data_IF_375957582227
#
_entry.id   IF_375957582227
#
_cell.length_a   1.000
_cell.length_b   1.000
_cell.length_c   1.000
_cell.angle_alpha   90.00
_cell.angle_beta   90.00
_cell.angle_gamma   90.00
#
_symmetry.space_group_name_H-M   'P 1'
#
loop_
_entity.id
_entity.type
_entity.pdbx_description
1 polymer ?
#
# COMPACT_ATOMS: atom_id res chain seq x y z
N UNK A 1 -16.24 -10.91 3.01
CA UNK A 1 -16.42 -9.27 2.76
C UNK A 1 -16.66 -9.14 4.21
N UNK A 2 -15.81 -9.19 4.91
CA UNK A 2 -15.77 -9.01 6.07
C UNK A 2 -16.16 -8.21 6.82
N UNK A 3 -15.68 -6.83 6.22
CA UNK A 3 -16.02 -5.07 6.58
C UNK A 3 -17.30 -4.71 5.27
N UNK A 4 -17.74 -5.42 4.84
CA UNK A 4 -18.40 -4.97 3.62
C UNK A 4 -18.42 -4.51 2.31
N UNK A 5 -17.14 -4.60 2.19
CA UNK A 5 -16.45 -4.56 0.71
C UNK A 5 -16.28 -5.42 -0.29
N UNK A 6 -16.74 -5.23 -0.92
CA UNK A 6 -16.43 -6.25 -2.41
C UNK A 6 -15.84 -5.45 -3.23
N UNK A 7 -15.53 -6.47 -4.64
CA UNK A 7 -14.79 -5.90 -5.66
C UNK A 7 -14.73 -4.89 -6.16
N UNK A 8 -15.92 -4.27 -6.05
CA UNK A 8 -16.26 -2.90 -7.01
C UNK A 8 -15.55 -1.77 -5.72
N UNK A 9 -15.80 -1.84 -4.34
CA UNK A 9 -15.32 -1.22 -3.31
C UNK A 9 -13.90 -0.90 -3.43
N UNK A 10 -13.22 -1.81 -3.95
CA UNK A 10 -11.89 -1.54 -3.94
C UNK A 10 -10.86 -1.23 -4.88
N UNK A 11 -11.55 -0.29 -5.60
CA UNK A 11 -11.25 0.17 -6.89
C UNK A 11 -11.92 1.51 -7.06
N UNK A 12 -10.99 2.22 -7.49
CA UNK A 12 -11.58 3.70 -8.26
C UNK A 12 -11.53 4.00 -9.98
N UNK A 13 -12.58 3.68 -10.64
CA UNK A 13 -12.31 3.44 -11.93
C UNK A 13 -12.09 5.38 -12.32
N UNK A 14 -10.90 5.07 -13.63
CA UNK A 14 -10.36 6.47 -13.91
C UNK A 14 -9.78 6.26 -15.21
N UNK A 15 -10.94 6.88 -16.25
CA UNK A 15 -10.94 6.57 -17.82
C UNK A 15 -9.51 7.79 -17.98
N UNK A 16 -8.40 7.51 -18.85
CA UNK A 16 -7.51 8.01 -19.05
C UNK A 16 -7.39 8.36 -20.97
N UNK A 17 -6.95 9.28 -21.30
CA UNK A 17 -6.48 8.56 -22.73
C UNK A 17 -4.94 8.46 -22.39
N UNK A 18 -4.46 8.20 -23.85
CA UNK A 18 -2.88 7.83 -23.87
C UNK A 18 -2.01 9.07 -23.17
N UNK A 19 -2.29 10.04 -23.66
CA UNK A 19 -1.19 10.87 -22.79
C UNK A 19 -1.60 11.06 -21.46
N UNK A 20 -2.53 10.82 -20.71
CA UNK A 20 -2.82 11.02 -19.58
C UNK A 20 -2.12 9.82 -18.95
N UNK A 21 -2.62 8.86 -19.17
CA UNK A 21 -1.95 7.17 -19.01
C UNK A 21 -0.36 7.76 -18.87
N UNK A 22 0.20 8.29 -20.06
CA UNK A 22 1.56 8.43 -19.77
C UNK A 22 2.13 9.58 -18.60
N UNK A 23 1.49 10.59 -18.29
CA UNK A 23 1.27 11.29 -17.05
C UNK A 23 1.32 11.03 -15.85
N UNK A 24 0.91 9.45 -15.12
CA UNK A 24 0.43 8.58 -14.44
C UNK A 24 1.98 8.36 -13.16
N UNK A 25 2.10 8.19 -13.07
CA UNK A 25 3.46 7.34 -11.95
C UNK A 25 3.64 6.14 -12.41
N UNK A 26 4.21 5.80 -13.12
CA UNK A 26 5.07 4.54 -13.49
C UNK A 26 4.69 3.20 -12.45
N UNK A 27 5.54 3.83 -11.75
CA UNK A 27 5.56 3.38 -10.61
C UNK A 27 4.69 2.27 -9.55
N UNK A 28 3.08 2.90 -9.59
CA UNK A 28 1.86 2.41 -9.60
C UNK A 28 1.23 1.47 -10.39
N UNK A 29 1.93 1.45 -11.31
CA UNK A 29 0.89 0.14 -12.76
C UNK A 29 1.74 -1.20 -12.60
N UNK A 30 0.60 -1.56 -11.85
CA UNK A 30 0.72 -2.89 -12.12
C UNK A 30 1.05 -3.85 -12.92
N UNK A 31 2.04 -4.45 -12.67
CA UNK A 31 3.15 -5.70 -13.62
C UNK A 31 3.21 -6.68 -12.85
N UNK A 32 3.66 -7.82 -13.26
CA UNK A 32 4.33 -8.70 -12.54
C UNK A 32 5.93 -8.76 -11.51
N UNK A 33 6.29 -7.32 -12.06
CA UNK A 33 7.92 -6.74 -10.98
C UNK A 33 6.45 -6.77 -9.89
N UNK A 34 6.03 -5.30 -10.08
CA UNK A 34 5.16 -4.67 -8.70
C UNK A 34 4.43 -5.94 -7.91
N UNK A 35 3.60 -6.98 -8.74
CA UNK A 35 3.00 -7.52 -7.96
C UNK A 35 3.83 -8.88 -7.11
N UNK A 36 5.21 -8.94 -7.47
CA UNK A 36 5.81 -9.79 -6.63
C UNK A 36 6.49 -9.43 -5.84
N UNK A 37 6.91 -7.76 -5.68
CA UNK A 37 7.37 -6.70 -4.77
C UNK A 37 6.76 -6.55 -3.83
N UNK A 38 5.59 -6.52 -3.88
CA UNK A 38 4.78 -5.96 -3.03
C UNK A 38 3.68 -7.08 -2.57
N UNK A 39 4.27 -8.13 -3.14
CA UNK A 39 3.75 -9.75 -2.30
C UNK A 39 4.93 -9.84 -0.92
N UNK A 40 5.96 -9.72 -1.39
CA UNK A 40 7.31 -9.98 -0.58
C UNK A 40 7.02 -9.18 0.50
N UNK A 41 6.56 -7.67 -0.04
CA UNK A 41 6.46 -6.66 0.99
C UNK A 41 5.45 -6.82 1.85
N UNK A 42 4.14 -7.39 1.86
CA UNK A 42 3.36 -8.02 2.95
C UNK A 42 3.86 -8.85 3.81
N UNK A 43 4.10 -9.91 3.11
CA UNK A 43 4.94 -11.19 3.64
C UNK A 43 6.03 -11.05 4.94
N UNK A 44 6.41 -9.34 4.40
CA UNK A 44 7.42 -8.83 5.51
C UNK A 44 6.79 -8.30 6.97
N UNK A 45 5.74 -7.25 6.56
CA UNK A 45 5.30 -6.35 7.27
C UNK A 45 4.08 -6.86 7.90
N UNK A 46 2.86 -7.52 7.09
CA UNK A 46 2.04 -8.20 8.03
C UNK A 46 1.64 -8.86 8.93
N UNK A 47 1.21 -9.05 10.33
CA UNK A 47 0.67 -10.02 10.96
C UNK A 47 -0.48 -11.18 10.14
N UNK A 48 -0.32 -12.47 10.73
CA UNK A 48 -1.34 -13.36 10.07
C UNK A 48 -2.81 -13.09 10.92
N UNK A 49 -2.74 -12.89 12.19
CA UNK A 49 -3.99 -12.41 12.91
C UNK A 49 -3.50 -11.13 13.74
N UNK A 50 -5.08 -10.13 13.81
CA UNK A 50 -4.90 -9.09 14.03
C UNK A 50 -5.97 -9.18 15.02
N UNK A 51 -5.94 -8.38 16.48
CA UNK A 51 -6.74 -8.26 17.24
C UNK A 51 -7.21 -6.74 17.48
N UNK A 52 -8.78 -6.21 18.04
CA UNK A 52 -8.41 -4.86 18.71
C UNK A 52 -7.58 -4.53 19.96
N UNK A 53 -7.43 -5.20 20.84
CA UNK A 53 -5.84 -5.67 21.88
C UNK A 53 -5.08 -5.30 21.23
N UNK A 54 -4.29 -5.65 20.49
CA UNK A 54 -3.22 -5.15 20.14
C UNK A 54 -2.90 -4.33 19.19
N UNK A 55 -4.05 -3.23 18.87
CA UNK A 55 -3.99 -2.09 18.18
C UNK A 55 -2.83 -1.01 19.71
N UNK A 56 -3.10 -1.61 20.90
CA UNK A 56 -2.73 -0.85 21.43
C UNK A 56 -0.63 -1.02 21.86
N UNK A 57 -0.21 -2.19 21.22
CA UNK A 57 1.05 -2.44 21.41
C UNK A 57 2.23 -1.29 20.36
N UNK A 58 2.97 -0.80 20.83
CA UNK A 58 4.06 0.01 20.12
C UNK A 58 4.71 -0.64 19.30
N UNK A 59 4.95 -1.62 19.13
CA UNK A 59 5.76 -2.34 18.09
C UNK A 59 4.75 -2.61 17.14
N UNK A 60 3.73 -2.79 17.01
CA UNK A 60 2.88 -2.56 16.21
C UNK A 60 2.69 -1.11 15.01
N UNK A 61 3.19 -0.14 16.02
CA UNK A 61 2.57 1.28 15.31
C UNK A 61 4.01 1.32 14.90
N UNK A 62 5.40 0.95 15.37
CA UNK A 62 7.20 1.00 14.40
C UNK A 62 7.01 0.17 13.38
N UNK A 63 6.20 -0.98 13.16
CA UNK A 63 5.97 -1.98 12.43
C UNK A 63 5.15 -1.22 10.94
N UNK A 64 4.35 -0.62 11.40
CA UNK A 64 3.43 0.04 10.52
C UNK A 64 3.93 1.14 9.79
N UNK A 65 5.18 2.29 10.55
CA UNK A 65 5.77 3.31 10.16
C UNK A 65 6.68 2.72 8.97
N UNK A 66 7.54 1.47 9.87
CA UNK A 66 8.53 1.33 8.46
C UNK A 66 8.44 0.49 7.14
N UNK A 67 7.09 0.04 7.28
CA UNK A 67 6.59 -0.76 6.27
C UNK A 67 5.64 0.80 5.27
N UNK A 68 5.52 1.51 5.81
CA UNK A 68 4.89 2.56 4.63
C UNK A 68 6.23 3.54 4.11
N UNK A 69 7.15 3.73 4.79
CA UNK A 69 8.74 4.50 4.61
C UNK A 69 9.18 3.83 3.27
N UNK A 70 9.40 2.30 3.74
CA UNK A 70 9.42 1.34 2.55
C UNK A 70 8.45 1.22 1.33
N UNK A 71 7.21 1.72 1.32
CA UNK A 71 6.42 1.87 0.50
C UNK A 71 6.49 2.43 -0.34
N UNK A 72 6.46 3.84 0.01
CA UNK A 72 6.76 4.98 -0.50
C UNK A 72 7.72 4.97 -1.61
N UNK A 73 8.75 4.27 -0.88
CA UNK A 73 9.68 4.45 -2.31
C UNK A 73 10.02 3.30 -3.12
N UNK A 74 9.01 2.26 -2.75
CA UNK A 74 8.97 1.69 -3.46
C UNK A 74 7.83 1.66 -4.83
N UNK A 75 6.84 2.57 -4.62
CA UNK A 75 5.86 3.48 -5.06
C UNK A 75 6.51 4.58 -6.02
N UNK A 76 6.95 5.07 -5.46
CA UNK A 76 7.99 6.20 -5.91
C UNK A 76 7.00 7.52 -5.87
N UNK A 77 6.51 7.75 -4.10
CA UNK A 77 6.02 8.47 -4.21
C UNK A 77 6.10 9.67 -3.26
N UNK A 78 7.91 9.86 -2.52
CA UNK A 78 8.32 10.74 -1.69
C UNK A 78 7.54 10.86 -0.04
N UNK A 79 8.20 11.67 0.42
CA UNK A 79 7.46 11.97 2.17
C UNK A 79 5.75 12.29 1.89
N UNK A 80 4.88 11.39 1.89
CA UNK A 80 2.84 11.26 1.68
C UNK A 80 3.03 11.21 2.86
N UNK A 81 3.49 10.73 3.68
CA UNK A 81 2.33 10.38 4.99
C UNK A 81 3.23 11.62 6.63
N UNK A 82 2.49 12.24 7.35
CA UNK A 82 2.83 13.12 7.85
C UNK A 82 4.03 12.80 8.63
N UNK A 83 4.08 11.33 9.15
CA UNK A 83 5.46 11.12 10.03
C UNK A 83 6.59 11.04 9.30
N UNK A 84 6.74 10.91 8.37
CA UNK A 84 8.27 11.50 6.78
C UNK A 84 8.96 12.64 7.15
N UNK A 85 7.94 13.45 7.55
CA UNK A 85 8.22 15.53 7.73
C UNK A 85 9.16 16.02 9.10
#
# INVERSE_FOLDING_TARGET
MYNGGGPACLRLPVVLTPQEQQAVNPAVLMNDRLFSTLNNWVDRHYRDCLTQADLVDPQLLREGRDALDELTKLLDLGNVYAFQQ
#
